data_IF_248764253594
#
_entry.id   IF_248764253594
#
_cell.length_a   1.000
_cell.length_b   1.000
_cell.length_c   1.000
_cell.angle_alpha   90.00
_cell.angle_beta   90.00
_cell.angle_gamma   90.00
#
_symmetry.space_group_name_H-M   'P 1'
#
loop_
_entity.id
_entity.type
_entity.pdbx_description
1 polymer ?
#
# COMPACT_ATOMS: atom_id res chain seq x y z
N UNK A 1 -11.30 -66.74 2.45
CA UNK A 1 -10.80 -66.47 3.05
C UNK A 1 -11.00 -65.28 3.51
N UNK A 2 -10.71 -65.27 2.93
CA UNK A 2 -10.48 -65.01 3.84
C UNK A 2 -9.78 -63.94 4.62
N UNK A 3 -9.95 -63.81 4.50
CA UNK A 3 -9.45 -62.48 5.37
C UNK A 3 -8.64 -62.41 5.70
N UNK A 4 -8.66 -62.10 5.95
CA UNK A 4 -8.23 -61.39 6.09
C UNK A 4 -7.77 -60.43 6.74
N UNK A 5 -7.78 -59.82 6.30
CA UNK A 5 -7.15 -59.29 6.97
C UNK A 5 -6.74 -58.92 7.21
N UNK A 6 -6.53 -58.41 7.39
CA UNK A 6 -6.16 -57.57 7.62
C UNK A 6 -5.55 -56.09 8.09
N UNK A 7 -5.17 -56.05 8.25
CA UNK A 7 -5.08 -55.84 8.68
C UNK A 7 -4.37 -54.26 8.99
N UNK A 8 -4.28 -54.28 8.65
CA UNK A 8 -3.69 -53.59 9.25
C UNK A 8 -3.58 -52.65 9.84
N UNK A 9 -2.83 -52.22 9.55
CA UNK A 9 -3.13 -51.69 10.32
C UNK A 9 -2.52 -50.62 10.40
N UNK A 10 -1.96 -50.72 10.29
CA UNK A 10 -1.81 -49.49 10.13
C UNK A 10 -1.39 -48.91 11.16
N UNK A 11 -1.56 -49.00 11.01
CA UNK A 11 -1.26 -48.01 11.61
C UNK A 11 -0.81 -46.91 12.02
N UNK A 12 -0.36 -46.55 11.50
CA UNK A 12 -0.08 -45.81 11.79
C UNK A 12 0.33 -44.76 12.09
N UNK A 13 0.48 -44.59 12.03
CA UNK A 13 1.07 -43.87 12.08
C UNK A 13 1.34 -42.87 12.25
N UNK A 14 0.99 -42.93 12.30
CA UNK A 14 1.68 -42.11 12.63
C UNK A 14 1.76 -40.96 12.70
N UNK A 15 2.06 -40.89 12.69
CA UNK A 15 2.47 -39.67 12.68
C UNK A 15 2.78 -38.74 13.14
N UNK A 16 3.10 -38.60 12.89
CA UNK A 16 3.29 -37.88 12.85
C UNK A 16 3.72 -37.23 13.28
N UNK A 17 3.68 -36.61 13.34
CA UNK A 17 3.36 -35.57 13.61
C UNK A 17 4.32 -34.89 13.48
N UNK A 18 4.51 -34.88 13.73
CA UNK A 18 5.01 -33.96 13.85
C UNK A 18 5.03 -32.61 13.33
N UNK A 19 5.30 -32.55 13.74
CA UNK A 19 5.74 -31.39 13.95
C UNK A 19 5.79 -30.54 13.35
N UNK A 20 5.50 -30.51 13.30
CA UNK A 20 5.70 -29.31 13.09
C UNK A 20 5.54 -28.48 13.52
N UNK A 21 5.87 -28.57 13.35
CA UNK A 21 5.84 -27.46 12.85
C UNK A 21 6.40 -26.65 13.09
N UNK A 22 6.46 -26.54 13.48
CA UNK A 22 6.59 -25.56 13.51
C UNK A 22 7.08 -24.82 13.75
N UNK A 23 6.83 -25.18 13.38
CA UNK A 23 7.74 -23.99 12.97
C UNK A 23 7.59 -23.21 13.30
N UNK A 24 7.88 -22.54 12.99
CA UNK A 24 7.31 -21.58 13.22
C UNK A 24 7.86 -20.82 13.07
N UNK A 25 8.14 -20.95 13.24
CA UNK A 25 8.38 -20.51 13.70
C UNK A 25 8.76 -19.44 13.49
N UNK A 26 9.53 -19.22 13.22
CA UNK A 26 9.99 -18.23 13.63
C UNK A 26 9.73 -17.21 13.63
N UNK A 27 9.26 -16.33 12.72
CA UNK A 27 9.17 -15.21 12.79
C UNK A 27 8.71 -14.96 14.20
N UNK A 28 9.05 -15.46 14.94
CA UNK A 28 9.38 -15.08 15.89
C UNK A 28 8.03 -14.14 16.43
N UNK A 29 6.83 -14.04 16.92
CA UNK A 29 6.16 -13.02 16.85
C UNK A 29 6.76 -12.03 18.25
N UNK A 30 6.82 -10.90 18.20
CA UNK A 30 7.36 -10.15 18.96
C UNK A 30 6.42 -10.60 20.04
N UNK A 31 8.02 -10.27 21.34
CA UNK A 31 7.43 -10.07 23.28
C UNK A 31 6.68 -8.94 22.83
N UNK A 32 5.53 -9.07 23.70
CA UNK A 32 4.67 -7.33 23.71
C UNK A 32 6.27 -6.50 24.27
N UNK A 33 5.98 -5.53 23.89
CA UNK A 33 7.01 -4.44 24.28
C UNK A 33 8.11 -4.37 23.61
N UNK A 34 8.33 -5.52 22.80
CA UNK A 34 10.15 -5.46 21.85
C UNK A 34 9.51 -5.88 20.97
N UNK A 35 9.66 -5.20 19.94
CA UNK A 35 9.75 -5.04 18.36
C UNK A 35 11.55 -5.03 18.09
N UNK A 36 11.76 -6.15 17.26
CA UNK A 36 12.97 -6.36 16.42
C UNK A 36 13.04 -5.51 15.57
N UNK A 37 13.77 -4.62 15.00
CA UNK A 37 14.14 -3.83 14.28
C UNK A 37 14.68 -4.52 13.04
N UNK A 38 14.13 -5.15 11.79
CA UNK A 38 14.87 -6.07 10.74
C UNK A 38 14.68 -5.70 9.48
N UNK A 39 15.51 -5.83 8.38
CA UNK A 39 14.93 -5.39 7.06
C UNK A 39 15.79 -6.03 6.37
N UNK A 40 15.40 -7.29 5.40
CA UNK A 40 16.31 -7.88 5.04
C UNK A 40 16.47 -7.44 3.69
N UNK A 41 17.89 -7.92 3.11
CA UNK A 41 18.00 -7.18 1.77
C UNK A 41 17.36 -7.34 0.86
N UNK A 42 16.34 -8.80 0.81
CA UNK A 42 15.02 -8.73 -0.10
C UNK A 42 14.36 -7.58 -0.11
N UNK A 43 13.64 -7.01 0.69
CA UNK A 43 12.86 -6.14 1.14
C UNK A 43 13.11 -4.42 0.85
N UNK A 44 14.76 -4.59 1.19
CA UNK A 44 15.58 -3.29 0.08
C UNK A 44 15.81 -2.75 -1.03
N UNK A 45 15.75 -4.39 -1.34
CA UNK A 45 15.49 -4.17 -3.02
C UNK A 45 14.42 -3.48 -3.68
N UNK A 46 13.56 -4.46 -2.43
CA UNK A 46 11.70 -4.55 -3.42
C UNK A 46 11.55 -2.56 -2.78
N UNK A 47 11.90 -2.08 -2.34
CA UNK A 47 11.36 -0.78 -1.81
C UNK A 47 12.23 0.18 -2.97
N UNK A 48 13.22 -0.64 -3.24
CA UNK A 48 14.26 0.23 -4.09
C UNK A 48 13.40 0.64 -5.80
N UNK A 49 12.51 -0.24 -5.59
CA UNK A 49 11.69 -0.19 -6.76
C UNK A 49 10.50 0.55 -6.41
N UNK A 50 10.10 1.18 -5.60
CA UNK A 50 8.91 2.09 -5.06
C UNK A 50 9.25 3.82 -5.39
N UNK A 51 8.76 3.85 -5.58
CA UNK A 51 8.15 5.44 -5.43
C UNK A 51 8.55 6.32 -4.53
N UNK A 52 9.96 7.42 -5.29
CA UNK A 52 10.41 7.97 -4.00
C UNK A 52 9.45 8.89 -3.41
N UNK A 53 8.79 9.65 -2.43
CA UNK A 53 8.17 10.64 -1.72
C UNK A 53 8.69 11.82 -2.45
N UNK A 54 10.31 12.17 -2.32
CA UNK A 54 11.04 13.00 -2.47
C UNK A 54 11.35 13.29 -3.56
N UNK A 55 11.66 12.33 -4.35
CA UNK A 55 12.09 12.25 -5.50
C UNK A 55 10.76 12.15 -6.70
N UNK A 56 9.81 11.75 -6.82
CA UNK A 56 9.18 11.16 -7.42
C UNK A 56 7.17 11.84 -7.46
N UNK A 57 7.16 12.19 -6.59
CA UNK A 57 5.55 12.54 -6.13
C UNK A 57 5.91 14.01 -5.69
N UNK A 58 6.55 14.70 -4.00
CA UNK A 58 6.04 16.24 -3.91
C UNK A 58 6.74 17.03 -4.90
N UNK A 59 5.85 17.83 -5.26
CA UNK A 59 6.23 18.81 -5.47
C UNK A 59 5.44 18.55 -7.51
N UNK A 60 5.82 17.51 -7.82
CA UNK A 60 4.69 17.03 -8.92
C UNK A 60 3.70 17.37 -9.44
N UNK A 61 3.40 17.37 -10.65
CA UNK A 61 2.17 17.76 -11.36
C UNK A 61 1.47 16.44 -11.45
N UNK A 62 -0.18 17.06 -11.17
CA UNK A 62 -0.66 14.97 -11.63
C UNK A 62 -1.57 15.77 -12.89
N UNK A 63 -1.68 14.37 -13.67
CA UNK A 63 -2.51 15.08 -15.36
C UNK A 63 -3.39 14.14 -15.15
N UNK A 64 -4.72 14.08 -15.76
CA UNK A 64 -5.16 13.24 -15.99
C UNK A 64 -5.13 12.04 -17.26
N UNK A 65 -6.09 11.37 -17.95
CA UNK A 65 -5.69 10.18 -18.68
C UNK A 65 -6.05 11.33 -20.21
N UNK A 66 -6.52 12.40 -19.97
CA UNK A 66 -6.72 13.68 -21.17
C UNK A 66 -5.58 14.50 -21.26
N UNK A 67 -4.28 14.50 -20.60
CA UNK A 67 -3.08 15.00 -20.60
C UNK A 67 -3.48 16.66 -19.99
N UNK A 68 -4.82 16.59 -18.94
CA UNK A 68 -5.01 18.23 -18.44
C UNK A 68 -4.04 18.25 -16.82
N UNK A 69 -3.64 19.44 -16.74
CA UNK A 69 -3.07 19.08 -15.39
C UNK A 69 -4.03 19.27 -14.41
N UNK A 70 -4.45 18.39 -13.03
CA UNK A 70 -4.99 18.49 -12.15
C UNK A 70 -4.86 19.38 -10.68
N UNK A 71 -3.64 19.12 -10.48
CA UNK A 71 -2.98 20.00 -9.60
C UNK A 71 -1.37 19.68 -9.59
N UNK A 72 -1.02 19.58 -8.18
CA UNK A 72 0.56 19.62 -7.80
C UNK A 72 0.28 18.83 -6.32
N UNK A 73 1.05 17.93 -6.33
CA UNK A 73 0.99 17.17 -5.11
C UNK A 73 1.94 18.09 -4.18
N UNK A 74 1.10 18.47 -2.84
CA UNK A 74 1.36 18.97 -1.43
C UNK A 74 2.56 18.09 -0.69
N UNK A 75 1.72 17.63 -0.54
CA UNK A 75 1.79 16.38 0.59
C UNK A 75 1.86 15.08 0.51
N UNK A 76 2.08 14.04 1.23
CA UNK A 76 1.68 12.71 1.60
C UNK A 76 1.19 12.52 2.94
N UNK A 77 0.24 12.41 3.33
CA UNK A 77 -0.38 11.42 4.51
C UNK A 77 -0.53 10.17 4.59
N UNK A 78 -0.07 9.56 5.69
CA UNK A 78 -0.04 8.36 6.24
C UNK A 78 -1.20 8.40 7.22
N UNK A 79 -2.16 7.48 6.99
CA UNK A 79 -3.40 7.70 7.77
C UNK A 79 -3.64 7.00 8.92
N UNK A 80 -4.27 7.08 9.83
CA UNK A 80 -3.73 6.45 11.48
C UNK A 80 -3.10 5.23 11.36
N UNK A 81 -4.29 4.66 11.08
CA UNK A 81 -3.73 2.95 10.88
C UNK A 81 -3.05 2.34 10.01
N UNK A 82 -1.97 3.32 9.64
CA UNK A 82 -0.47 3.36 8.99
C UNK A 82 -0.75 2.02 7.49
N UNK A 83 -1.85 1.76 7.25
CA UNK A 83 -2.43 0.95 6.30
C UNK A 83 -2.75 1.39 4.89
N UNK A 84 -2.94 2.53 4.40
CA UNK A 84 -3.07 2.81 3.03
C UNK A 84 -2.12 5.00 3.49
N UNK A 85 -1.75 5.32 2.46
CA UNK A 85 -1.17 6.76 2.18
C UNK A 85 -1.97 7.46 1.11
N UNK A 86 -1.81 8.82 1.45
CA UNK A 86 -3.04 9.10 0.93
C UNK A 86 -2.05 10.71 0.16
N UNK A 87 -2.11 10.69 -0.71
CA UNK A 87 -1.69 12.08 -1.86
C UNK A 87 -2.40 13.19 -1.46
N UNK A 88 -1.66 14.34 -1.31
CA UNK A 88 -2.56 16.08 -1.04
C UNK A 88 -2.15 16.31 -2.06
N UNK A 89 -3.36 16.81 -2.78
CA UNK A 89 -2.72 17.47 -4.06
C UNK A 89 -3.49 18.67 -3.73
N UNK A 90 -2.78 20.23 -4.79
CA UNK A 90 -3.52 21.62 -4.31
C UNK A 90 -3.99 21.15 -5.97
N UNK A 91 -5.42 21.65 -5.81
CA UNK A 91 -6.04 21.69 -7.06
C UNK A 91 -5.67 22.62 -8.21
N UNK A 92 -5.33 22.67 -9.57
CA UNK A 92 -5.25 23.47 -10.10
C UNK A 92 -6.01 24.45 -10.53
N UNK A 93 -5.97 25.85 -10.59
CA UNK A 93 -6.77 26.97 -10.55
C UNK A 93 -7.17 27.07 -11.88
N UNK A 94 -6.80 26.05 -13.32
CA UNK A 94 -7.19 25.61 -14.30
C UNK A 94 -9.27 24.90 -14.22
N UNK A 95 -9.12 24.38 -13.21
CA UNK A 95 -10.25 23.74 -12.59
C UNK A 95 -11.22 24.79 -11.87
N UNK A 96 -10.82 25.43 -11.64
CA UNK A 96 -12.14 26.79 -11.36
C UNK A 96 -11.68 26.28 -9.66
N UNK A 97 -10.65 26.06 -8.97
CA UNK A 97 -10.87 25.96 -7.98
C UNK A 97 -9.46 25.75 -6.80
N UNK A 98 -8.68 26.61 -7.48
CA UNK A 98 -7.46 27.28 -7.03
C UNK A 98 -7.33 27.35 -5.31
N UNK A 99 -6.41 27.17 -4.86
CA UNK A 99 -5.90 27.07 -3.29
C UNK A 99 -6.81 26.49 -2.33
N UNK A 100 -7.35 24.74 -2.91
CA UNK A 100 -7.68 24.03 -2.40
C UNK A 100 -7.34 22.85 -2.49
N UNK A 101 -7.57 21.88 -1.30
CA UNK A 101 -6.93 20.30 -1.09
C UNK A 101 -7.97 19.64 -1.51
N UNK A 102 -7.40 18.19 -2.02
CA UNK A 102 -7.99 16.72 -2.00
C UNK A 102 -6.77 16.10 -1.52
N UNK A 103 -7.45 15.14 -0.64
CA UNK A 103 -6.75 14.15 -0.21
C UNK A 103 -7.18 12.71 -1.19
N UNK A 104 -6.37 11.65 -1.95
CA UNK A 104 -6.22 10.88 -2.97
C UNK A 104 -5.85 9.51 -2.53
N UNK A 105 -5.91 8.71 -2.36
CA UNK A 105 -5.60 7.30 -2.27
C UNK A 105 -4.19 6.85 -2.86
N UNK A 106 -3.33 6.64 -2.64
CA UNK A 106 -1.89 6.75 -3.53
C UNK A 106 -2.17 5.47 -4.31
N UNK A 107 -3.25 4.66 -4.32
CA UNK A 107 -3.13 3.80 -5.17
C UNK A 107 -4.05 3.92 -6.64
N UNK A 108 -4.24 4.99 -6.15
CA UNK A 108 -4.99 5.67 -7.80
C UNK A 108 -4.09 6.16 -8.83
N UNK A 109 -2.96 6.20 -8.33
CA UNK A 109 -2.25 7.12 -9.12
C UNK A 109 -1.02 6.17 -9.89
N UNK A 110 -1.13 6.59 -11.16
CA UNK A 110 0.29 5.78 -12.43
C UNK A 110 1.08 6.81 -12.29
N UNK A 111 2.42 6.14 -12.59
CA UNK A 111 3.45 6.81 -13.03
C UNK A 111 3.62 6.38 -14.62
N UNK A 112 4.18 7.23 -15.10
CA UNK A 112 3.99 7.17 -16.87
C UNK A 112 4.83 8.32 -17.29
N UNK A 113 6.58 7.62 -17.38
CA UNK A 113 7.58 8.61 -17.73
C UNK A 113 7.75 9.34 -16.28
N UNK A 114 8.25 10.77 -16.30
CA UNK A 114 8.34 11.23 -15.04
C UNK A 114 6.62 12.11 -14.57
N UNK A 115 5.69 11.63 -14.93
CA UNK A 115 4.96 12.34 -14.84
C UNK A 115 3.95 11.19 -13.73
N UNK A 116 3.05 11.78 -12.89
CA UNK A 116 2.09 11.13 -11.87
C UNK A 116 0.69 11.34 -13.09
N UNK A 117 -0.16 9.77 -13.16
CA UNK A 117 -0.99 10.51 -14.38
C UNK A 117 -2.10 9.77 -12.91
N UNK A 118 -3.16 10.79 -12.78
CA UNK A 118 -4.45 10.18 -11.72
C UNK A 118 -5.89 9.90 -12.91
N UNK A 119 -6.20 8.50 -13.45
CA UNK A 119 -6.76 8.21 -14.21
C UNK A 119 -8.26 8.31 -13.63
N UNK A 120 -9.05 9.00 -14.91
CA UNK A 120 -10.31 9.08 -14.55
C UNK A 120 -10.81 10.74 -13.99
N UNK A 121 -9.44 11.35 -13.30
CA UNK A 121 -9.84 12.83 -12.46
C UNK A 121 -10.28 13.53 -13.76
N UNK A 122 -11.65 13.61 -13.67
CA UNK A 122 -12.04 14.93 -14.93
C UNK A 122 -12.54 16.01 -13.96
N UNK A 123 -12.70 16.88 -14.36
CA UNK A 123 -12.77 18.49 -13.54
C UNK A 123 -14.22 18.11 -12.51
N UNK A 124 -15.12 17.40 -13.35
CA UNK A 124 -16.46 17.24 -12.56
C UNK A 124 -16.14 16.75 -11.34
N UNK A 125 -15.24 14.66 -11.11
CA UNK A 125 -14.72 14.34 -10.69
C UNK A 125 -13.95 14.71 -9.02
N UNK A 126 -13.28 15.54 -9.16
CA UNK A 126 -12.46 16.55 -8.47
C UNK A 126 -13.35 17.60 -7.61
N UNK A 127 -13.78 18.32 -8.31
CA UNK A 127 -15.00 19.21 -7.74
C UNK A 127 -15.98 18.70 -6.91
N UNK A 128 -16.17 16.95 -7.26
CA UNK A 128 -17.15 16.54 -6.10
C UNK A 128 -16.07 15.70 -5.08
N UNK A 129 -14.76 15.86 -5.11
CA UNK A 129 -14.40 15.36 -3.80
C UNK A 129 -14.38 16.59 -2.35
N UNK A 130 -14.27 15.94 -1.28
CA UNK A 130 -14.39 16.72 0.02
C UNK A 130 -13.07 17.48 0.04
N UNK A 131 -13.01 18.46 -0.17
CA UNK A 131 -12.01 19.35 0.56
C UNK A 131 -10.74 18.68 1.91
N UNK A 132 -9.65 18.77 1.59
CA UNK A 132 -9.13 18.37 2.67
C UNK A 132 -8.30 19.33 3.95
N UNK A 133 -8.26 19.25 4.67
CA UNK A 133 -7.62 20.21 5.76
C UNK A 133 -6.96 19.54 6.86
N UNK A 134 -5.82 19.90 7.24
CA UNK A 134 -5.25 19.58 8.29
C UNK A 134 -5.80 19.70 9.38
N UNK A 135 -5.54 18.21 10.71
CA UNK A 135 -6.33 18.53 12.05
C UNK A 135 -5.52 19.25 12.62
N UNK A 136 -6.10 19.99 13.45
CA UNK A 136 -5.53 20.91 14.60
C UNK A 136 -5.08 20.28 15.46
N UNK A 137 -3.85 20.58 16.06
CA UNK A 137 -3.18 19.54 16.99
C UNK A 137 -2.37 20.79 18.13
#
# INVERSE_FOLDING_TARGET
MKKHIAIAVLSGLAMLTTAGHAVAQGQGSPVAGSTTLSVTVEEMKNVALGWSAKKTILGHDIYNDNKEKIGTVEDIIIAPDKKVSYVIVEVSSFLGMGGHYVAIPIGHFKEEGDKLILPGATKEVIKGLPKFEYAKK
#
